data_IF_868116678318
#
_entry.id   IF_868116678318
#
_cell.length_a   1.000
_cell.length_b   1.000
_cell.length_c   1.000
_cell.angle_alpha   90.00
_cell.angle_beta   90.00
_cell.angle_gamma   90.00
#
_symmetry.space_group_name_H-M   'P 1'
#
loop_
_entity.id
_entity.type
_entity.pdbx_description
1 polymer ?
#
# COMPACT_ATOMS: atom_id res chain seq x y z
N UNK A 1 13.00 9.74 14.18
CA UNK A 1 14.04 9.57 13.86
C UNK A 1 14.30 10.14 12.54
N UNK A 2 15.63 11.03 12.25
CA UNK A 2 16.69 11.82 11.19
C UNK A 2 16.44 10.65 10.13
N UNK A 3 16.86 9.27 10.41
CA UNK A 3 16.70 7.90 9.28
C UNK A 3 15.59 8.15 8.36
N UNK A 4 14.46 8.52 8.95
CA UNK A 4 13.31 8.29 8.46
C UNK A 4 12.79 9.22 7.99
N UNK A 5 13.05 10.49 7.94
CA UNK A 5 13.14 12.03 7.02
C UNK A 5 14.47 11.43 5.97
N UNK A 6 15.89 11.25 5.91
CA UNK A 6 16.33 10.99 5.61
C UNK A 6 15.59 9.89 4.57
N UNK A 7 15.21 9.13 4.34
CA UNK A 7 14.56 7.57 3.46
C UNK A 7 13.84 9.13 2.60
N UNK A 8 12.60 9.48 3.41
CA UNK A 8 11.93 10.31 2.50
C UNK A 8 11.86 11.34 2.06
N UNK A 9 12.89 12.10 2.00
CA UNK A 9 14.21 13.18 1.18
C UNK A 9 14.67 12.35 0.29
N UNK A 10 14.93 11.26 0.20
CA UNK A 10 16.02 10.70 -0.87
C UNK A 10 14.99 9.97 -2.05
N UNK A 11 13.72 10.26 -1.71
CA UNK A 11 12.56 9.74 -2.67
C UNK A 11 12.24 7.82 -2.61
N UNK A 12 12.90 7.31 -1.63
CA UNK A 12 12.75 5.94 -1.55
C UNK A 12 11.37 5.78 -0.66
N UNK A 13 10.46 5.27 -1.70
CA UNK A 13 9.20 5.18 -1.42
C UNK A 13 8.64 4.22 -0.33
N UNK A 14 9.34 2.94 -0.99
CA UNK A 14 9.21 2.21 -0.37
C UNK A 14 10.23 1.58 1.07
N UNK A 15 10.98 2.15 0.84
CA UNK A 15 11.54 2.35 2.38
C UNK A 15 11.01 3.19 3.15
N UNK A 16 11.07 4.28 2.60
CA UNK A 16 10.20 4.86 3.66
C UNK A 16 9.01 4.57 4.23
N UNK A 17 7.96 4.16 3.54
CA UNK A 17 6.68 3.64 4.33
C UNK A 17 6.83 2.70 5.27
N UNK A 18 7.89 1.35 4.82
CA UNK A 18 8.57 0.16 5.93
C UNK A 18 8.87 0.98 7.23
N UNK A 19 9.49 1.78 6.79
CA UNK A 19 10.21 2.49 7.92
C UNK A 19 9.74 2.73 8.78
N UNK A 20 8.51 3.89 8.04
CA UNK A 20 7.32 4.74 8.83
C UNK A 20 6.41 3.46 9.68
N UNK A 21 6.15 2.45 9.18
CA UNK A 21 5.10 1.22 10.02
C UNK A 21 6.03 0.58 10.91
N UNK A 22 7.02 0.72 10.14
CA UNK A 22 8.17 -0.24 11.62
C UNK A 22 8.54 0.59 12.91
N UNK A 23 8.46 1.82 12.83
CA UNK A 23 9.50 2.65 13.71
C UNK A 23 9.15 2.88 14.78
N UNK A 24 7.87 2.20 15.24
CA UNK A 24 7.55 2.59 17.34
C UNK A 24 7.14 4.35 17.51
N UNK A 25 6.65 4.63 16.79
CA UNK A 25 6.45 6.75 17.04
C UNK A 25 5.83 7.02 18.85
N UNK A 26 4.99 5.82 19.07
CA UNK A 26 4.49 6.30 20.39
C UNK A 26 5.75 5.94 21.40
N UNK A 27 7.00 5.89 20.94
CA UNK A 27 7.99 6.37 21.76
C UNK A 27 8.43 7.65 21.69
N UNK A 28 8.18 8.60 20.87
CA UNK A 28 8.25 9.85 20.61
C UNK A 28 7.70 11.19 21.56
N UNK A 29 8.94 11.17 22.46
CA UNK A 29 8.04 12.48 23.48
C UNK A 29 8.25 13.79 22.73
N UNK A 30 8.92 14.42 22.05
CA UNK A 30 9.58 15.77 21.33
C UNK A 30 8.12 15.82 20.69
N UNK A 31 7.60 17.26 21.32
CA UNK A 31 6.53 17.93 20.75
C UNK A 31 6.80 17.77 18.82
N UNK A 32 8.07 18.78 18.85
CA UNK A 32 8.69 19.23 17.84
C UNK A 32 8.40 18.22 16.77
N UNK A 33 9.55 17.00 17.03
CA UNK A 33 9.71 15.55 16.64
C UNK A 33 8.13 15.16 16.11
N UNK A 34 6.63 15.08 17.13
CA UNK A 34 5.95 14.41 16.99
C UNK A 34 4.92 15.33 15.92
N UNK A 35 5.53 16.39 15.52
CA UNK A 35 4.61 17.77 14.24
C UNK A 35 5.02 16.72 13.26
N UNK A 36 6.47 17.03 13.08
CA UNK A 36 7.05 16.45 12.03
C UNK A 36 6.60 15.02 11.36
N UNK A 37 6.87 14.13 12.38
CA UNK A 37 6.12 12.79 12.17
C UNK A 37 4.63 13.04 11.76
N UNK A 38 3.84 13.09 12.48
CA UNK A 38 2.67 13.29 12.12
C UNK A 38 2.37 14.29 10.31
N UNK A 39 3.28 15.57 9.94
CA UNK A 39 3.17 15.81 8.81
C UNK A 39 3.41 14.33 7.88
N UNK A 40 4.13 14.08 8.21
CA UNK A 40 4.94 12.96 7.17
C UNK A 40 3.77 12.01 7.19
N UNK A 41 3.53 11.40 8.26
CA UNK A 41 1.95 10.58 7.99
C UNK A 41 0.81 11.08 7.35
N UNK A 42 0.76 12.23 7.38
CA UNK A 42 -0.76 13.04 6.61
C UNK A 42 -0.33 13.25 5.19
N UNK A 43 0.95 13.24 4.78
CA UNK A 43 1.73 13.69 3.29
C UNK A 43 1.41 12.21 3.00
N UNK A 44 2.26 10.79 3.67
CA UNK A 44 2.29 9.77 3.01
C UNK A 44 0.60 9.01 2.35
N UNK A 45 -0.40 9.45 4.01
CA UNK A 45 -1.63 9.00 3.69
C UNK A 45 -2.00 9.73 1.97
N UNK A 46 -1.92 11.08 2.56
CA UNK A 46 -2.43 11.68 1.25
C UNK A 46 -2.67 11.49 -0.41
N UNK A 47 -1.11 11.45 -0.30
CA UNK A 47 -0.45 11.49 -1.95
C UNK A 47 0.52 10.30 -1.64
N UNK A 48 1.05 9.65 -1.05
CA UNK A 48 2.76 8.67 -1.18
C UNK A 48 1.92 7.07 -1.56
N UNK A 49 0.88 7.36 -0.75
CA UNK A 49 0.19 5.88 -0.85
C UNK A 49 -0.27 5.66 -2.57
N UNK A 50 -0.78 6.63 -3.16
CA UNK A 50 -1.21 6.70 -4.70
C UNK A 50 -0.37 6.57 -5.65
N UNK A 51 0.91 7.44 -5.52
CA UNK A 51 1.86 7.29 -6.26
C UNK A 51 2.55 6.16 -5.78
N UNK A 52 2.27 4.96 -4.99
CA UNK A 52 3.09 3.80 -5.11
C UNK A 52 1.90 2.77 -5.65
N UNK A 53 1.04 3.37 -5.70
CA UNK A 53 -0.07 2.27 -6.77
C UNK A 53 0.25 2.34 -7.92
N UNK A 54 0.07 3.71 -8.30
CA UNK A 54 0.52 4.20 -9.63
C UNK A 54 1.97 3.56 -9.89
N UNK A 55 2.95 3.55 -9.39
CA UNK A 55 3.91 2.90 -9.65
C UNK A 55 4.45 1.02 -9.84
N UNK A 56 3.24 0.92 -8.65
CA UNK A 56 3.11 -0.79 -9.00
C UNK A 56 2.44 -0.82 -10.33
N UNK A 57 1.45 -0.05 -11.09
CA UNK A 57 0.54 -0.35 -12.04
C UNK A 57 2.00 -0.21 -13.21
N UNK A 58 2.98 0.67 -13.50
CA UNK A 58 3.43 0.64 -14.14
C UNK A 58 4.40 -0.41 -14.22
N UNK A 59 4.86 -0.82 -13.16
CA UNK A 59 5.95 -1.57 -13.32
C UNK A 59 5.31 -2.99 -13.68
N UNK A 60 3.63 -3.46 -12.86
CA UNK A 60 2.69 -4.59 -13.97
C UNK A 60 2.71 -4.60 -15.31
N UNK A 61 2.46 -3.35 -15.71
CA UNK A 61 2.24 -2.90 -17.18
C UNK A 61 3.57 -3.60 -17.79
N UNK A 62 4.74 -3.29 -17.32
CA UNK A 62 5.92 -4.11 -17.35
C UNK A 62 6.13 -5.07 -17.62
N UNK A 63 6.15 -5.98 -17.21
CA UNK A 63 5.58 -7.49 -16.40
C UNK A 63 6.65 -7.91 -15.60
N UNK A 64 7.09 -6.85 -14.67
CA UNK A 64 7.77 -6.60 -13.37
C UNK A 64 7.03 -6.56 -12.45
N UNK A 65 6.24 -8.22 -12.15
CA UNK A 65 5.25 -8.23 -10.94
C UNK A 65 5.57 -8.52 -9.84
N UNK A 66 6.70 -9.18 -9.60
CA UNK A 66 7.77 -8.89 -7.98
C UNK A 66 7.30 -7.78 -7.55
N UNK A 67 8.55 -6.80 -8.49
CA UNK A 67 8.55 -5.53 -7.94
C UNK A 67 7.01 -4.65 -7.70
N UNK A 68 6.26 -4.46 -8.40
CA UNK A 68 5.04 -4.21 -8.46
C UNK A 68 4.05 -4.44 -6.94
N UNK A 69 4.19 -5.92 -6.98
CA UNK A 69 3.55 -6.21 -5.31
C UNK A 69 4.22 -5.73 -4.27
N UNK A 70 5.45 -5.18 -4.52
CA UNK A 70 6.35 -4.76 -3.76
C UNK A 70 5.80 -3.08 -3.12
N UNK A 71 5.41 -2.49 -4.39
CA UNK A 71 4.80 -1.37 -4.36
C UNK A 71 3.24 -0.97 -4.39
N UNK A 72 2.90 -2.14 -4.86
CA UNK A 72 1.36 -2.06 -3.80
C UNK A 72 1.35 -2.33 -2.34
N UNK A 73 1.90 -3.42 -2.02
CA UNK A 73 1.95 -3.57 -0.65
C UNK A 73 2.67 -2.74 0.73
N UNK A 74 3.18 -2.16 -0.05
CA UNK A 74 3.99 -0.52 0.73
C UNK A 74 3.11 0.63 0.73
N UNK A 75 2.18 0.50 -0.54
CA UNK A 75 0.93 1.38 -0.24
C UNK A 75 -0.09 0.82 0.57
N UNK A 76 -0.49 -0.38 0.75
CA UNK A 76 -1.55 -0.93 1.79
C UNK A 76 -0.80 -0.76 3.24
N UNK A 77 0.64 -0.87 3.47
CA UNK A 77 1.05 -0.14 5.06
C UNK A 77 0.51 1.25 4.54
N UNK A 78 0.68 2.27 4.35
CA UNK A 78 0.21 3.38 4.66
C UNK A 78 -0.86 3.06 5.04
N UNK A 79 -1.92 3.02 3.90
CA UNK A 79 -3.39 3.01 3.78
C UNK A 79 -4.46 1.63 3.34
N UNK A 80 -4.08 0.80 4.79
CA UNK A 80 -4.81 -0.20 4.61
C UNK A 80 -6.54 -0.40 3.74
N UNK A 81 -6.92 0.36 3.81
CA UNK A 81 -8.30 0.86 3.08
C UNK A 81 -8.29 1.12 1.69
N UNK A 82 -7.99 0.82 0.96
CA UNK A 82 -7.66 1.13 -0.12
C UNK A 82 -7.79 -0.28 -1.35
N UNK A 83 -9.00 0.09 -1.40
CA UNK A 83 -9.43 -1.24 -2.09
C UNK A 83 -8.82 -1.56 -3.83
N UNK A 84 -8.12 -0.30 -4.22
CA UNK A 84 -7.31 0.18 -5.64
C UNK A 84 -6.09 -1.53 -5.64
N UNK A 85 -5.62 -0.79 -4.23
CA UNK A 85 -4.36 -2.20 -3.82
C UNK A 85 -4.70 -3.19 -3.68
N UNK A 86 -5.30 -3.02 -2.74
CA UNK A 86 -6.41 -4.93 -2.43
C UNK A 86 -6.61 -5.79 -3.56
N UNK A 87 -7.49 -5.47 -4.31
CA UNK A 87 -7.61 -5.97 -6.03
C UNK A 87 -6.61 -6.45 -6.53
N UNK A 88 -5.25 -5.15 -6.77
CA UNK A 88 -4.31 -5.54 -7.74
C UNK A 88 -3.03 -6.53 -6.78
N UNK A 89 -3.21 -6.70 -5.42
CA UNK A 89 -2.16 -7.56 -4.61
C UNK A 89 -3.11 -8.82 -4.90
N UNK A 90 -4.34 -8.60 -4.70
CA UNK A 90 -5.20 -10.04 -5.40
C UNK A 90 -5.00 -10.60 -6.36
N UNK A 91 -4.67 -9.97 -7.49
CA UNK A 91 -4.43 -10.29 -9.23
C UNK A 91 -2.87 -10.65 -8.86
N UNK A 92 -1.99 -10.59 -7.97
CA UNK A 92 -0.58 -10.82 -8.29
C UNK A 92 -0.88 -12.35 -7.33
N UNK A 93 -1.35 -12.45 -6.14
CA UNK A 93 -1.61 -13.52 -5.23
C UNK A 93 -2.12 -14.45 -7.22
N UNK A 94 -3.21 -14.31 -7.28
CA UNK A 94 -3.73 -15.20 -8.17
C UNK A 94 -3.07 -15.82 -9.64
N UNK A 95 -1.71 -14.79 -10.43
CA UNK A 95 -1.22 -15.05 -10.91
C UNK A 95 0.22 -16.04 -10.46
N UNK A 96 0.43 -15.76 -8.74
CA UNK A 96 1.26 -16.06 -8.60
C UNK A 96 0.76 -17.95 -8.15
N UNK A 97 -0.39 -18.34 -7.88
CA UNK A 97 -1.03 -19.97 -8.02
C UNK A 97 -1.59 -19.64 -6.58
N UNK A 98 -1.25 -18.42 -5.77
CA UNK A 98 -2.09 -18.24 -4.37
C UNK A 98 -3.39 -17.97 -4.55
N UNK A 99 -4.50 -18.87 -4.54
CA UNK A 99 -5.76 -18.58 -4.98
C UNK A 99 -6.23 -18.25 -3.30
N UNK A 100 -5.91 -18.69 -2.23
CA UNK A 100 -6.21 -18.32 -1.23
C UNK A 100 -6.48 -17.09 -0.34
N UNK A 101 -4.69 -16.49 -0.71
CA UNK A 101 -4.53 -15.04 -0.38
C UNK A 101 -5.52 -14.16 -1.60
N UNK A 102 -5.61 -14.83 -2.69
CA UNK A 102 -6.13 -13.95 -3.81
C UNK A 102 -7.47 -13.60 -3.57
N UNK A 103 -8.33 -14.78 -2.98
CA UNK A 103 -9.35 -14.43 -2.70
C UNK A 103 -9.56 -13.55 -1.23
N UNK A 104 -8.81 -13.77 -0.28
CA UNK A 104 -8.74 -13.13 0.97
C UNK A 104 -8.71 -11.84 0.47
N UNK A 105 -7.87 -10.92 -0.40
CA UNK A 105 -7.96 -9.77 -0.86
C UNK A 105 -9.00 -9.04 -1.76
N UNK A 106 -9.59 -10.28 -2.74
CA UNK A 106 -11.47 -9.88 -3.17
C UNK A 106 -12.13 -9.78 -2.11
N UNK A 107 -12.46 -10.82 -1.48
CA UNK A 107 -13.41 -10.96 -0.21
C UNK A 107 -13.62 -9.28 0.52
N UNK A 108 -12.49 -8.46 0.82
CA UNK A 108 -11.90 -7.55 1.56
C UNK A 108 -12.75 -6.49 0.71
N UNK A 109 -11.96 -6.41 -0.79
CA UNK A 109 -12.67 -5.18 -1.44
C UNK A 109 -14.68 -5.34 -1.36
N UNK A 110 -14.90 -6.28 -1.76
CA UNK A 110 -16.47 -6.54 -1.51
C UNK A 110 -17.09 -6.39 -0.71
N UNK A 111 -16.55 -6.81 0.55
CA UNK A 111 -16.98 -6.52 1.65
C UNK A 111 -16.77 -5.21 2.44
N UNK A 112 -15.83 -4.72 2.58
CA UNK A 112 -15.57 -3.44 3.40
C UNK A 112 -15.61 -1.93 2.54
N UNK A 113 -15.76 -2.39 0.68
CA UNK A 113 -15.87 -1.75 0.50
C UNK A 113 -16.77 -2.03 -0.71
N UNK A 114 -18.48 -1.61 -0.54
CA UNK A 114 -18.78 -2.11 -1.13
C UNK A 114 -19.71 -0.97 -2.04
N UNK A 115 -19.13 0.57 -2.26
CA UNK A 115 -19.22 1.70 -2.94
C UNK A 115 -18.00 1.62 -4.12
N UNK A 116 -16.74 0.70 -4.12
CA UNK A 116 -15.88 0.73 -4.73
C UNK A 116 -16.00 0.41 -5.98
N UNK A 117 -15.32 1.17 -7.18
CA UNK A 117 -15.55 0.59 -8.45
C UNK A 117 -14.76 -0.59 -8.89
N UNK A 118 -13.90 -1.06 -7.68
CA UNK A 118 -13.05 -2.43 -7.68
C UNK A 118 -14.28 -3.58 -7.54
N UNK A 119 -15.30 -3.01 -7.09
CA UNK A 119 -16.00 -4.70 -6.29
C UNK A 119 -16.49 -5.17 -7.30
N UNK A 120 -16.72 -5.37 -8.42
CA UNK A 120 -17.03 -5.62 -9.60
C UNK A 120 -16.06 -6.43 -10.11
N UNK A 121 -15.08 -5.60 -10.39
CA UNK A 121 -13.41 -6.63 -10.77
C UNK A 121 -12.80 -7.23 -9.89
N UNK A 122 -13.14 -7.28 -8.42
CA UNK A 122 -13.19 -7.94 -7.25
C UNK A 122 -13.43 -9.51 -7.22
N UNK A 123 -15.13 -9.49 -7.47
CA UNK A 123 -16.05 -10.69 -7.92
C UNK A 123 -15.54 -11.07 -9.04
N UNK A 124 -15.59 -10.30 -10.20
CA UNK A 124 -15.44 -11.38 -11.62
C UNK A 124 -14.03 -12.19 -11.13
N UNK A 125 -12.85 -11.52 -11.12
CA UNK A 125 -11.59 -12.33 -10.48
C UNK A 125 -11.44 -13.10 -9.70
N UNK A 126 -12.26 -13.43 -8.10
CA UNK A 126 -12.59 -14.61 -7.85
C UNK A 126 -13.65 -15.40 -8.24
N UNK A 127 -14.18 -15.32 -9.11
CA UNK A 127 -15.39 -16.12 -9.69
C UNK A 127 -16.90 -16.40 -9.22
N UNK A 128 -17.07 -15.46 -8.95
CA UNK A 128 -18.32 -14.93 -8.39
C UNK A 128 -19.71 -15.27 -9.74
#
# INVERSE_FOLDING_TARGET
RIWILQDYRSGDLVAAAKAFAGAGFDLIEDENIQAIVENIRQDMTANIYQSLVDRGLQLWNAGNKTEAMDYFQASLTIKPDNPEALFYVGRLYQDAGDTDNANSMFDKVVNEFPDSEYVDRAKNARGY
#
